data_IF_242685101361
#
_entry.id   IF_242685101361
#
_cell.length_a   1.000
_cell.length_b   1.000
_cell.length_c   1.000
_cell.angle_alpha   90.00
_cell.angle_beta   90.00
_cell.angle_gamma   90.00
#
_symmetry.space_group_name_H-M   'P 1'
#
loop_
_entity.id
_entity.type
_entity.pdbx_description
1 polymer ?
#
# COMPACT_ATOMS: atom_id res chain seq x y z
N UNK A 1 19.69 9.41 -0.12
CA UNK A 1 18.66 9.20 0.09
C UNK A 1 17.43 9.73 1.67
N UNK A 2 16.60 10.43 1.04
CA UNK A 2 15.66 11.04 1.98
C UNK A 2 15.75 10.17 3.37
N UNK A 3 16.45 10.77 4.62
CA UNK A 3 16.03 9.89 6.16
C UNK A 3 14.37 10.15 6.13
N UNK A 4 13.67 9.60 6.24
CA UNK A 4 12.36 9.13 6.16
C UNK A 4 12.36 8.38 7.90
N UNK A 5 11.69 9.17 8.68
CA UNK A 5 12.10 9.33 10.58
C UNK A 5 10.58 8.04 10.65
N UNK A 6 10.35 7.33 9.28
CA UNK A 6 9.64 5.97 9.34
C UNK A 6 7.90 6.37 10.29
N UNK A 7 7.67 7.69 10.71
CA UNK A 7 6.53 7.82 11.97
C UNK A 7 5.20 7.44 11.19
N UNK A 8 4.92 7.34 9.86
CA UNK A 8 3.26 6.52 9.17
C UNK A 8 3.81 5.52 8.57
N UNK A 9 3.32 4.71 8.45
CA UNK A 9 2.94 3.35 7.58
C UNK A 9 1.85 3.25 6.66
N UNK A 10 1.46 3.33 5.69
CA UNK A 10 0.07 3.21 5.06
C UNK A 10 -0.05 1.75 4.37
N UNK A 11 -1.11 0.89 4.67
CA UNK A 11 -1.82 -0.30 4.76
C UNK A 11 -2.63 0.02 3.37
N UNK A 12 -1.86 -0.33 2.23
CA UNK A 12 -3.28 -0.02 0.86
C UNK A 12 -3.37 -1.58 0.20
N UNK A 13 -4.91 -2.43 0.14
CA UNK A 13 -4.55 -3.12 -0.76
C UNK A 13 -4.22 -3.15 -1.95
N UNK A 14 -3.54 -3.99 -2.70
CA UNK A 14 -2.35 -4.31 -4.05
C UNK A 14 -3.53 -4.31 -5.58
N UNK A 15 -4.40 -4.86 -4.61
CA UNK A 15 -5.44 -5.54 -6.20
C UNK A 15 -6.57 -4.10 -6.72
N UNK A 16 -6.22 -2.68 -6.31
CA UNK A 16 -7.10 -1.92 -6.15
C UNK A 16 -6.39 -1.05 -6.67
N UNK A 17 -6.01 -0.56 -8.24
CA UNK A 17 -5.13 0.43 -8.80
C UNK A 17 -5.40 1.65 -8.58
N UNK A 18 -6.30 2.39 -8.11
CA UNK A 18 -6.94 4.01 -8.06
C UNK A 18 -6.72 4.33 -6.91
N UNK A 19 -6.57 2.71 -5.46
CA UNK A 19 -6.11 3.02 -3.78
C UNK A 19 -4.61 2.67 -3.95
N UNK A 20 -3.91 2.52 -4.89
CA UNK A 20 -2.53 2.14 -5.36
C UNK A 20 -2.07 4.09 -5.42
N UNK A 21 -2.38 4.62 -6.88
CA UNK A 21 -2.34 5.76 -6.89
C UNK A 21 -2.60 6.55 -5.82
N UNK A 22 -3.69 6.91 -5.31
CA UNK A 22 -4.18 7.01 -3.93
C UNK A 22 -3.01 7.15 -2.85
N UNK A 23 -2.35 5.81 -2.66
CA UNK A 23 -1.71 6.01 -1.55
C UNK A 23 -0.47 6.36 -2.07
N UNK A 24 0.27 6.27 -3.31
CA UNK A 24 1.44 7.20 -3.58
C UNK A 24 1.76 8.10 -3.46
N UNK A 25 0.26 8.92 -3.60
CA UNK A 25 0.33 10.47 -3.50
C UNK A 25 0.19 10.68 -1.78
N UNK A 26 0.12 9.96 -1.26
CA UNK A 26 -0.30 10.52 0.27
C UNK A 26 1.05 10.92 0.84
N UNK A 27 0.99 11.85 2.06
CA UNK A 27 2.32 12.14 2.70
C UNK A 27 2.81 11.43 3.85
N UNK A 28 2.14 9.75 3.59
CA UNK A 28 2.90 8.71 4.66
C UNK A 28 4.02 8.61 3.86
N UNK A 29 5.16 8.26 5.32
CA UNK A 29 6.37 8.06 5.25
C UNK A 29 7.11 6.64 4.85
N UNK A 30 5.77 5.95 4.62
CA UNK A 30 5.97 4.11 3.98
C UNK A 30 4.81 3.97 3.32
N UNK A 31 4.36 3.51 2.20
CA UNK A 31 3.20 3.16 1.59
C UNK A 31 3.81 0.89 1.42
N UNK A 32 3.24 0.24 2.19
CA UNK A 32 2.96 -0.94 1.96
C UNK A 32 1.74 -1.26 1.16
N UNK A 33 1.97 -2.34 0.10
CA UNK A 33 0.85 -2.48 -0.65
C UNK A 33 0.64 -4.26 -0.37
N UNK A 34 -0.48 -4.31 0.19
CA UNK A 34 -1.07 -5.37 0.82
C UNK A 34 -1.72 -6.60 0.01
N UNK A 35 -1.07 -7.93 -0.19
CA UNK A 35 -1.25 -8.69 -1.21
C UNK A 35 -1.76 -9.84 -0.33
N UNK A 36 -1.57 -9.68 1.22
CA UNK A 36 -2.46 -11.04 1.78
C UNK A 36 -3.64 -10.03 2.61
N UNK A 37 -4.03 -9.93 3.65
CA UNK A 37 -5.05 -10.02 4.20
C UNK A 37 -6.21 -8.88 3.66
N UNK A 38 -5.55 -8.07 3.17
CA UNK A 38 -6.61 -7.17 2.47
C UNK A 38 -7.12 -7.72 0.89
N UNK A 39 -6.62 -8.51 0.53
CA UNK A 39 -6.77 -9.05 -0.50
C UNK A 39 -8.02 -10.23 -0.70
N UNK A 40 -8.63 -10.32 -1.35
CA UNK A 40 -9.64 -11.80 -1.22
C UNK A 40 -9.36 -12.59 -2.18
N UNK A 41 -9.52 -14.23 -1.93
CA UNK A 41 -8.36 -15.14 -2.21
C UNK A 41 -8.20 -15.32 -3.64
N UNK A 42 -10.29 -14.78 -4.21
CA UNK A 42 -9.78 -15.27 -5.32
C UNK A 42 -9.48 -13.77 -6.51
N UNK A 43 -8.82 -12.74 -5.60
CA UNK A 43 -8.28 -11.72 -6.42
C UNK A 43 -6.69 -12.09 -6.59
N UNK A 44 -6.11 -13.14 -5.76
CA UNK A 44 -4.61 -13.09 -5.54
C UNK A 44 -4.14 -14.07 -6.71
N UNK A 45 -3.36 -13.20 -7.77
CA UNK A 45 -2.60 -13.85 -8.49
C UNK A 45 -1.78 -15.57 -8.21
N UNK A 46 -1.59 -16.75 -8.28
CA UNK A 46 -1.41 -18.37 -8.13
C UNK A 46 0.14 -18.37 -8.36
#
# INVERSE_FOLDING_TARGET
MRKHANRTYLFAPGNHERRVEKALALGSDVVILDLEDAVAVSEKEK
#
